data_IF_291783459683
#
_entry.id   IF_291783459683
#
_cell.length_a   1.000
_cell.length_b   1.000
_cell.length_c   1.000
_cell.angle_alpha   90.00
_cell.angle_beta   90.00
_cell.angle_gamma   90.00
#
_symmetry.space_group_name_H-M   'P 1'
#
loop_
_entity.id
_entity.type
_entity.pdbx_description
1 polymer ?
#
# COMPACT_ATOMS: atom_id res chain seq x y z
N UNK A 1 11.17 -26.20 -8.44
CA UNK A 1 10.08 -26.25 -7.62
C UNK A 1 10.37 -26.05 -6.29
N UNK A 2 11.22 -26.37 -5.28
CA UNK A 2 11.39 -25.99 -4.26
C UNK A 2 11.84 -24.31 -3.76
N UNK A 3 12.27 -23.91 -5.05
CA UNK A 3 12.94 -22.56 -4.89
C UNK A 3 11.14 -21.80 -5.00
N UNK A 4 10.34 -21.91 -5.68
CA UNK A 4 9.19 -21.22 -6.34
C UNK A 4 8.23 -21.13 -4.98
N UNK A 5 7.96 -22.32 -4.13
CA UNK A 5 7.39 -22.16 -2.82
C UNK A 5 7.94 -21.27 -1.37
N UNK A 6 9.56 -21.45 -2.02
CA UNK A 6 10.38 -20.42 -0.71
C UNK A 6 10.11 -19.33 -0.94
N UNK A 7 10.08 -18.72 -2.52
CA UNK A 7 10.29 -17.01 -2.66
C UNK A 7 8.14 -16.72 -2.13
N UNK A 8 7.47 -17.05 -2.64
CA UNK A 8 6.03 -17.07 -2.19
C UNK A 8 5.97 -17.01 -0.68
N UNK A 9 6.43 -17.83 -0.11
CA UNK A 9 6.11 -17.96 1.34
C UNK A 9 7.19 -16.66 2.16
N UNK A 10 8.44 -16.85 1.64
CA UNK A 10 9.54 -15.93 1.68
C UNK A 10 9.37 -14.40 1.73
N UNK A 11 8.61 -14.05 0.29
CA UNK A 11 7.87 -12.87 -0.18
C UNK A 11 6.86 -12.18 0.77
N UNK A 12 5.65 -12.69 1.54
CA UNK A 12 4.92 -12.49 2.13
C UNK A 12 5.38 -12.65 4.03
N UNK A 13 5.87 -13.31 4.66
CA UNK A 13 6.41 -13.53 5.70
C UNK A 13 8.01 -12.59 6.00
N UNK A 14 8.98 -12.51 5.04
CA UNK A 14 9.93 -12.14 5.07
C UNK A 14 9.78 -10.95 5.48
N UNK A 15 8.99 -10.27 3.90
CA UNK A 15 8.89 -8.93 4.06
C UNK A 15 8.05 -8.17 5.33
N UNK A 16 7.09 -8.76 6.07
CA UNK A 16 6.49 -8.65 6.62
C UNK A 16 6.99 -8.10 8.30
N UNK A 17 7.51 -9.23 8.40
CA UNK A 17 8.81 -9.54 9.54
C UNK A 17 9.82 -8.93 9.22
N UNK A 18 10.26 -8.67 8.62
CA UNK A 18 11.54 -7.64 8.48
C UNK A 18 10.81 -6.10 8.49
N UNK A 19 10.04 -5.80 7.90
CA UNK A 19 9.08 -4.40 8.18
C UNK A 19 9.21 -4.36 10.03
N UNK A 20 8.36 -5.85 10.88
CA UNK A 20 8.02 -5.53 11.59
C UNK A 20 9.14 -4.90 12.67
N UNK A 21 9.98 -6.28 12.20
CA UNK A 21 11.52 -6.12 13.41
C UNK A 21 12.53 -4.68 13.11
N UNK A 22 12.60 -4.11 11.76
CA UNK A 22 13.62 -2.82 11.83
C UNK A 22 12.57 -1.57 12.37
N UNK A 23 13.25 -0.53 12.76
CA UNK A 23 12.99 0.62 13.44
C UNK A 23 12.11 1.22 12.11
N UNK A 24 11.18 2.41 12.81
CA UNK A 24 10.03 2.74 11.68
C UNK A 24 10.36 3.36 10.14
N UNK A 25 11.64 4.04 10.62
CA UNK A 25 12.13 5.00 9.25
C UNK A 25 12.98 3.73 8.32
N UNK A 26 13.58 2.67 9.24
CA UNK A 26 13.82 2.11 7.89
C UNK A 26 12.98 0.72 6.99
N UNK A 27 11.50 0.78 8.23
CA UNK A 27 10.82 -0.04 7.47
C UNK A 27 9.77 0.46 6.46
N UNK A 28 10.19 2.06 6.26
CA UNK A 28 9.89 3.07 5.55
C UNK A 28 10.92 2.74 3.87
N UNK A 29 12.00 2.57 4.20
CA UNK A 29 13.03 2.22 3.01
C UNK A 29 12.76 0.96 2.45
N UNK A 30 12.04 0.07 3.44
CA UNK A 30 12.49 -1.75 2.84
C UNK A 30 10.83 -1.71 2.43
N UNK A 31 9.67 -1.01 3.07
CA UNK A 31 8.35 -0.90 2.10
C UNK A 31 8.41 -0.30 0.85
N UNK A 32 9.11 0.91 0.49
CA UNK A 32 9.21 1.49 -0.98
C UNK A 32 10.62 0.94 -1.14
N UNK A 33 11.63 1.26 -1.17
CA UNK A 33 12.78 0.72 -1.99
C UNK A 33 12.80 -0.79 -2.45
N UNK A 34 13.04 -1.71 -1.46
CA UNK A 34 12.61 -2.96 -1.80
C UNK A 34 11.76 -3.57 -2.37
N UNK A 35 10.57 -3.05 -2.11
CA UNK A 35 9.13 -3.50 -2.71
C UNK A 35 9.31 -3.38 -4.15
N UNK A 36 9.35 -1.67 -4.52
CA UNK A 36 9.84 -1.18 -5.78
C UNK A 36 11.07 -1.87 -7.02
N UNK A 37 12.01 -2.36 -6.01
CA UNK A 37 12.99 -3.12 -7.00
C UNK A 37 12.37 -4.82 -7.33
N UNK A 38 11.50 -4.91 -6.15
CA UNK A 38 10.90 -6.34 -6.61
C UNK A 38 9.86 -5.91 -7.80
N UNK A 39 8.73 -5.24 -7.59
CA UNK A 39 8.16 -4.67 -8.65
C UNK A 39 8.71 -4.86 -9.77
N UNK A 40 10.04 -3.77 -9.86
CA UNK A 40 10.67 -3.28 -10.92
C UNK A 40 11.36 -4.50 -11.92
N UNK A 41 11.56 -5.66 -10.82
CA UNK A 41 12.31 -7.15 -11.29
C UNK A 41 11.36 -7.69 -12.45
N UNK A 42 10.08 -7.39 -11.43
CA UNK A 42 8.63 -8.22 -12.22
C UNK A 42 8.15 -7.66 -13.81
N UNK A 43 8.35 -6.22 -13.24
CA UNK A 43 7.86 -5.15 -14.88
C UNK A 43 8.84 -5.61 -15.80
N UNK A 44 10.34 -5.87 -16.09
CA UNK A 44 11.12 -6.38 -16.70
C UNK A 44 10.61 -7.62 -17.55
N UNK A 45 10.55 -8.61 -16.50
CA UNK A 45 10.57 -9.72 -16.92
C UNK A 45 9.20 -9.99 -17.76
N UNK A 46 8.06 -9.25 -17.65
CA UNK A 46 6.84 -8.64 -17.96
C UNK A 46 6.86 -8.30 -19.23
N UNK A 47 7.59 -7.00 -19.53
CA UNK A 47 7.87 -6.42 -20.74
C UNK A 47 8.90 -7.30 -21.96
N UNK A 48 9.53 -8.28 -21.51
CA UNK A 48 10.59 -9.35 -22.17
C UNK A 48 9.36 -10.62 -22.74
N UNK A 49 8.85 -10.72 -21.81
CA UNK A 49 7.31 -11.27 -22.02
C UNK A 49 6.51 -10.65 -23.10
N UNK A 50 6.41 -9.84 -23.24
CA UNK A 50 5.01 -9.28 -24.01
C UNK A 50 6.04 -9.43 -25.64
N UNK A 51 6.44 -9.55 -26.28
CA UNK A 51 7.03 -9.81 -26.98
C UNK A 51 7.08 -11.09 -27.71
N UNK A 52 6.85 -11.63 -26.49
CA UNK A 52 6.95 -13.71 -26.93
C UNK A 52 4.87 -13.76 -27.07
N UNK A 53 5.09 -15.06 -28.00
CA UNK A 53 3.91 -15.77 -27.89
C UNK A 53 2.84 -16.18 -26.09
N UNK A 54 3.99 -16.51 -25.35
CA UNK A 54 3.87 -16.77 -23.51
C UNK A 54 3.38 -15.40 -23.09
N UNK A 55 3.13 -14.55 -23.71
CA UNK A 55 2.26 -13.12 -22.75
C UNK A 55 1.05 -13.64 -22.54
N UNK A 56 0.36 -14.46 -23.12
CA UNK A 56 -1.13 -14.10 -22.45
C UNK A 56 -1.36 -15.57 -20.77
N UNK A 57 -0.10 -16.61 -20.83
CA UNK A 57 0.13 -17.29 -19.77
C UNK A 57 0.58 -16.42 -18.87
N UNK A 58 1.87 -15.70 -18.95
CA UNK A 58 2.21 -14.88 -17.86
C UNK A 58 1.08 -13.55 -17.53
N UNK A 59 0.31 -13.28 -18.40
CA UNK A 59 -0.64 -12.02 -17.66
C UNK A 59 -1.90 -13.05 -16.61
N UNK A 60 -2.12 -14.41 -17.07
CA UNK A 60 -2.90 -15.27 -16.25
C UNK A 60 -2.25 -15.25 -14.61
N UNK A 61 -1.09 -15.41 -15.07
CA UNK A 61 -0.14 -16.01 -13.33
C UNK A 61 0.05 -14.71 -13.19
N UNK A 62 0.15 -13.80 -13.70
CA UNK A 62 -0.16 -12.41 -13.20
C UNK A 62 -1.26 -11.99 -12.33
N UNK A 63 -2.14 -11.92 -12.98
CA UNK A 63 -3.86 -12.05 -12.35
C UNK A 63 -4.24 -13.07 -11.13
N UNK A 64 -3.64 -14.15 -11.72
CA UNK A 64 -3.73 -15.38 -10.12
C UNK A 64 -3.04 -14.72 -8.64
N UNK A 65 -1.90 -14.46 -8.78
CA UNK A 65 -0.47 -14.15 -8.24
C UNK A 65 -1.29 -12.59 -7.38
N UNK A 66 -1.50 -11.75 -8.10
CA UNK A 66 -2.19 -10.51 -7.44
C UNK A 66 -3.68 -10.60 -6.79
N UNK A 67 -4.72 -11.65 -7.47
CA UNK A 67 -5.62 -12.37 -6.54
C UNK A 67 -5.57 -12.18 -5.24
N UNK A 68 -4.62 -13.69 -5.11
CA UNK A 68 -3.94 -14.01 -4.34
C UNK A 68 -3.51 -13.12 -3.36
N UNK A 69 -2.70 -12.53 -3.43
CA UNK A 69 -2.05 -11.53 -2.76
C UNK A 69 -3.12 -10.07 -2.29
N UNK A 70 -3.79 -9.75 -2.77
CA UNK A 70 -5.29 -9.13 -2.74
C UNK A 70 -5.50 -9.86 -1.17
N UNK A 71 -6.72 -11.43 -1.43
CA UNK A 71 -6.90 -11.84 -0.38
C UNK A 71 -6.54 -12.01 1.08
N UNK A 72 -4.89 -12.45 0.82
CA UNK A 72 -3.95 -13.00 1.72
C UNK A 72 -3.83 -11.40 2.47
N UNK A 73 -3.72 -10.61 1.88
CA UNK A 73 -3.49 -9.28 2.63
C UNK A 73 -4.55 -8.71 3.22
N UNK A 74 -6.08 -9.13 2.69
CA UNK A 74 -7.12 -8.65 3.53
C UNK A 74 -7.31 -9.57 4.43
N UNK A 75 -7.18 -10.73 4.20
CA UNK A 75 -7.69 -11.73 5.75
C UNK A 75 -6.57 -11.37 6.97
N UNK A 76 -4.96 -11.42 6.79
CA UNK A 76 -4.23 -10.97 7.37
C UNK A 76 -4.44 -9.64 8.42
N UNK A 77 -5.07 -8.37 7.66
CA UNK A 77 -5.12 -7.49 7.85
C UNK A 77 -6.63 -7.36 9.45
N UNK A 78 -7.01 -8.33 9.33
CA UNK A 78 -8.33 -8.47 10.32
C UNK A 78 -7.51 -9.18 11.67
N UNK A 79 -6.56 -10.13 11.11
CA UNK A 79 -5.75 -11.05 12.83
C UNK A 79 -4.71 -10.03 13.63
N UNK A 80 -4.32 -9.16 12.27
CA UNK A 80 -3.35 -8.03 13.32
C UNK A 80 -3.53 -7.41 14.66
N UNK A 81 -2.75 -7.51 15.69
CA UNK A 81 -3.18 -6.56 16.62
C UNK A 81 -1.73 -5.46 16.83
N UNK A 82 -1.27 -5.31 15.42
CA UNK A 82 -0.08 -4.20 15.72
C UNK A 82 0.12 -3.25 14.21
N UNK A 83 -0.03 -2.21 14.48
CA UNK A 83 0.20 -1.23 13.39
C UNK A 83 0.90 -1.29 12.35
N UNK A 84 2.31 -1.80 12.57
CA UNK A 84 3.17 -1.70 11.75
C UNK A 84 3.24 -3.14 11.13
N UNK A 85 2.58 -4.57 11.78
CA UNK A 85 2.00 -5.53 10.98
C UNK A 85 1.69 -4.76 10.09
N UNK A 86 0.14 -4.34 10.19
CA UNK A 86 -1.10 -3.83 9.79
C UNK A 86 -0.61 -3.54 8.31
N UNK A 87 0.26 -2.32 8.60
CA UNK A 87 0.55 -1.35 7.20
C UNK A 87 1.64 -2.42 6.37
N UNK A 88 2.02 -3.69 6.73
CA UNK A 88 3.14 -4.39 6.15
C UNK A 88 1.88 -5.32 5.23
N UNK A 89 0.90 -5.73 5.73
CA UNK A 89 0.58 -6.59 5.28
C UNK A 89 -0.78 -5.66 4.32
N UNK A 90 -1.11 -4.70 4.21
CA UNK A 90 -1.43 -3.13 3.13
C UNK A 90 -0.43 -3.24 2.35
N UNK A 91 0.86 -3.45 2.08
CA UNK A 91 1.81 -3.10 1.03
C UNK A 91 1.37 -4.83 0.22
N UNK A 92 1.33 -5.37 0.91
CA UNK A 92 1.07 -7.40 0.55
C UNK A 92 -0.02 -6.61 -1.00
N UNK A 93 -1.38 -6.48 0.00
CA UNK A 93 -2.52 -6.12 -0.81
C UNK A 93 -2.30 -5.23 -1.87
N UNK A 94 -1.68 -3.66 -1.86
CA UNK A 94 -1.39 -2.91 -2.87
C UNK A 94 -0.47 -3.43 -4.22
N UNK A 95 0.56 -4.51 -3.72
CA UNK A 95 0.95 -4.93 -4.72
C UNK A 95 0.49 -5.95 -5.45
N UNK A 96 -0.16 -6.42 -4.88
CA UNK A 96 -1.72 -7.19 -5.87
C UNK A 96 -2.51 -6.55 -6.54
N UNK A 97 -2.40 -5.43 -6.16
CA UNK A 97 -3.27 -4.60 -7.32
C UNK A 97 -2.48 -3.85 -8.78
N UNK A 98 -1.49 -3.73 -8.22
CA UNK A 98 0.01 -3.90 -9.43
C UNK A 98 -0.11 -4.53 -10.22
N UNK A 99 -0.20 -5.82 -9.61
CA UNK A 99 0.25 -7.01 -10.50
C UNK A 99 -1.21 -7.43 -11.21
N UNK A 100 -2.18 -6.95 -10.60
CA UNK A 100 -3.61 -7.28 -11.37
C UNK A 100 -3.56 -6.45 -12.57
N UNK A 101 -3.08 -5.20 -12.34
CA UNK A 101 -2.76 -4.19 -13.46
C UNK A 101 -2.16 -4.80 -14.49
N UNK A 102 -0.99 -4.93 -14.35
CA UNK A 102 -0.04 -5.54 -15.44
C UNK A 102 -1.04 -7.07 -15.95
N UNK A 103 -1.18 -7.47 -14.66
CA UNK A 103 -2.08 -9.15 -15.58
C UNK A 103 -3.26 -8.77 -16.66
N UNK A 104 -3.41 -7.40 -16.71
CA UNK A 104 -4.89 -6.97 -17.36
C UNK A 104 -4.25 -6.45 -18.82
N UNK A 105 -2.97 -5.70 -18.54
CA UNK A 105 -2.43 -4.96 -19.81
C UNK A 105 -3.07 -3.91 -20.11
N UNK A 106 -2.83 -3.44 -21.37
CA UNK A 106 -3.13 -2.19 -21.71
C UNK A 106 -3.14 -0.84 -21.10
N UNK A 107 -4.27 -0.30 -20.67
CA UNK A 107 -3.86 0.79 -19.62
C UNK A 107 -3.97 0.49 -18.25
N UNK A 108 -3.93 -0.93 -17.45
CA UNK A 108 -3.56 -1.47 -16.72
C UNK A 108 -2.05 -1.61 -16.29
N UNK A 109 -1.11 -1.55 -17.02
CA UNK A 109 0.34 -1.17 -17.10
C UNK A 109 0.88 -0.14 -16.46
N UNK A 110 0.21 1.22 -17.31
CA UNK A 110 0.42 2.90 -16.66
C UNK A 110 -0.15 2.92 -15.48
N UNK A 111 -1.60 2.03 -15.16
CA UNK A 111 -1.87 2.15 -13.98
C UNK A 111 -1.20 1.50 -12.74
N UNK A 112 -0.70 0.86 -13.11
CA UNK A 112 0.23 -0.22 -12.06
C UNK A 112 1.42 0.73 -11.85
N UNK A 113 2.11 0.78 -12.56
CA UNK A 113 3.47 1.56 -12.04
C UNK A 113 2.99 2.98 -11.65
N UNK A 114 1.90 4.08 -12.10
CA UNK A 114 1.35 5.06 -11.23
C UNK A 114 0.66 4.70 -10.06
N UNK A 115 0.51 3.72 -9.60
CA UNK A 115 -0.19 3.06 -8.27
C UNK A 115 1.37 2.60 -7.53
N UNK A 116 2.11 2.13 -8.18
CA UNK A 116 3.31 1.81 -7.27
C UNK A 116 4.14 3.05 -6.94
N UNK A 117 4.22 4.00 -7.45
CA UNK A 117 4.98 5.14 -7.50
C UNK A 117 4.08 6.33 -6.69
N UNK A 118 2.81 6.33 -6.51
CA UNK A 118 1.92 6.47 -5.38
C UNK A 118 2.07 6.23 -4.09
N UNK A 119 1.62 4.84 -3.88
CA UNK A 119 1.58 4.09 -3.13
C UNK A 119 3.00 4.26 -2.38
N UNK A 120 4.35 4.17 -2.95
CA UNK A 120 5.53 4.36 -2.24
C UNK A 120 5.59 6.00 -1.28
N UNK A 121 5.07 6.77 -2.04
CA UNK A 121 4.96 8.34 -1.07
C UNK A 121 3.96 8.15 0.23
N UNK A 122 2.75 7.62 0.01
CA UNK A 122 1.51 7.61 1.20
C UNK A 122 1.98 6.62 1.89
N UNK A 123 3.41 5.34 1.60
CA UNK A 123 3.61 4.16 2.84
C UNK A 123 4.50 4.98 3.61
N UNK A 124 5.64 5.89 2.75
CA UNK A 124 6.94 6.50 3.29
C UNK A 124 6.15 7.49 4.55
N UNK A 125 5.07 8.06 3.69
CA UNK A 125 4.44 9.29 5.42
C UNK A 125 4.07 8.15 6.10
N UNK A 126 3.00 6.90 6.35
CA UNK A 126 2.55 6.22 7.00
C UNK A 126 3.65 5.86 8.20
N UNK A 127 4.93 5.10 7.76
CA UNK A 127 5.55 4.82 8.39
C UNK A 127 6.66 5.71 9.07
N UNK A 128 6.88 7.05 9.30
CA UNK A 128 7.36 7.84 9.39
C UNK A 128 6.69 8.68 10.59
N UNK A 129 4.98 8.53 10.41
CA UNK A 129 4.07 8.79 10.87
C UNK A 129 4.05 7.34 12.38
N UNK A 130 4.30 6.40 12.01
CA UNK A 130 4.64 5.38 12.74
C UNK A 130 5.72 5.24 13.67
N UNK A 131 6.67 5.66 13.22
CA UNK A 131 7.91 6.23 14.21
C UNK A 131 7.74 7.45 15.67
N UNK A 132 6.35 8.34 14.96
CA UNK A 132 6.25 9.07 16.14
C UNK A 132 5.46 8.39 17.03
N UNK A 133 4.35 7.84 16.81
CA UNK A 133 3.80 6.31 17.60
C UNK A 133 4.54 5.85 18.04
N UNK A 134 5.91 5.23 18.01
CA UNK A 134 6.54 4.58 19.29
C UNK A 134 7.42 5.21 19.99
N UNK A 135 7.31 6.32 19.78
CA UNK A 135 8.09 7.27 20.57
C UNK A 135 6.99 7.65 21.65
N UNK A 136 5.69 8.12 21.31
CA UNK A 136 4.97 8.59 22.19
C UNK A 136 4.58 7.07 23.20
N UNK A 137 4.22 6.16 22.98
CA UNK A 137 3.72 5.01 23.00
C UNK A 137 4.58 3.66 23.63
N UNK A 138 5.80 3.75 23.24
CA UNK A 138 6.62 3.03 23.59
C UNK A 138 6.08 1.36 22.57
N UNK A 139 5.67 1.67 21.81
CA UNK A 139 5.40 0.25 20.78
C UNK A 139 4.17 0.45 19.96
N UNK A 140 3.71 -0.53 19.02
CA UNK A 140 2.38 -0.71 17.88
C UNK A 140 1.57 -1.49 18.60
N UNK A 141 1.24 -1.72 19.69
CA UNK A 141 0.08 -2.95 19.89
C UNK A 141 -0.94 -2.11 19.99
N UNK A 142 -2.19 -1.86 18.71
CA UNK A 142 -3.36 -1.51 18.80
C UNK A 142 -4.54 -1.60 19.67
N UNK A 143 -4.38 -2.47 20.86
CA UNK A 143 -4.75 -2.37 22.21
C UNK A 143 -4.19 -1.36 23.27
N UNK A 144 -3.30 -1.05 23.02
CA UNK A 144 -2.60 0.29 24.24
C UNK A 144 -2.86 1.66 23.68
N UNK A 145 -3.18 2.06 22.34
CA UNK A 145 -2.58 3.23 21.33
C UNK A 145 -3.95 3.32 21.52
N UNK A 146 -4.30 4.84 22.10
CA UNK A 146 -5.60 5.03 22.13
C UNK A 146 -5.51 6.62 21.94
N UNK A 147 -6.51 7.88 21.64
CA UNK A 147 -6.79 8.96 22.25
C UNK A 147 -5.16 9.78 21.69
N UNK A 148 -4.77 9.31 20.44
CA UNK A 148 -3.80 9.99 19.72
C UNK A 148 -4.15 11.10 19.00
N UNK A 149 -5.03 11.71 18.59
CA UNK A 149 -5.49 13.07 18.32
C UNK A 149 -5.70 14.12 19.30
N UNK A 150 -5.67 13.60 20.45
CA UNK A 150 -5.49 14.84 21.69
C UNK A 150 -4.06 14.85 22.04
N UNK A 151 -3.48 13.90 21.73
CA UNK A 151 -1.89 14.27 22.29
C UNK A 151 -0.70 14.84 20.91
N UNK A 152 -1.45 14.35 19.45
CA UNK A 152 -0.98 14.85 18.38
C UNK A 152 -1.02 15.08 17.26
N UNK A 153 -2.06 16.61 17.26
CA UNK A 153 -2.99 16.63 16.09
C UNK A 153 -2.38 16.29 14.76
N UNK A 154 -1.38 16.76 14.70
CA UNK A 154 -0.87 16.95 13.45
C UNK A 154 -0.46 15.45 12.93
N UNK A 155 -0.04 14.75 13.92
CA UNK A 155 0.32 13.22 13.21
C UNK A 155 -1.11 12.38 13.51
N UNK A 156 -2.10 12.71 14.40
CA UNK A 156 -3.05 12.27 13.78
C UNK A 156 -3.70 12.37 12.70
N UNK A 157 -4.40 13.34 12.45
CA UNK A 157 -4.39 14.30 10.94
C UNK A 157 -3.83 12.99 9.92
N UNK A 158 -2.41 13.54 9.86
CA UNK A 158 -1.69 12.69 8.81
C UNK A 158 -1.51 11.10 8.69
N UNK A 159 -1.89 10.29 10.10
CA UNK A 159 -2.39 9.50 9.93
C UNK A 159 -3.55 8.72 8.96
N UNK A 160 -4.95 9.74 9.58
CA UNK A 160 -6.05 9.21 9.25
C UNK A 160 -5.78 9.58 7.89
N UNK A 161 -5.26 10.67 7.22
CA UNK A 161 -5.67 11.25 5.80
C UNK A 161 -4.36 10.00 5.23
N UNK A 162 -3.47 9.54 5.73
CA UNK A 162 -2.89 8.34 4.92
C UNK A 162 -3.33 7.44 4.93
N UNK A 163 -3.86 7.25 5.93
CA UNK A 163 -4.60 5.78 5.53
C UNK A 163 -6.34 5.71 4.70
N UNK A 164 -6.80 6.80 4.63
CA UNK A 164 -7.52 7.60 3.74
C UNK A 164 -7.56 6.52 2.56
N UNK A 165 -6.37 7.67 2.10
CA UNK A 165 -5.55 8.12 0.60
C UNK A 165 -5.28 6.32 0.44
N UNK A 166 -4.40 5.41 1.69
CA UNK A 166 -4.50 4.06 1.36
C UNK A 166 -5.24 3.24 0.67
N UNK A 167 -6.29 3.71 1.36
CA UNK A 167 -7.43 2.88 1.33
C UNK A 167 -8.51 3.06 -0.55
N UNK A 168 -7.45 4.06 -1.37
CA UNK A 168 -7.88 4.16 -2.23
C UNK A 168 -9.36 5.66 -2.59
N UNK A 169 -9.93 5.64 -0.77
CA UNK A 169 -10.89 6.90 -1.18
C UNK A 169 -10.53 7.81 -2.17
N UNK A 170 -12.22 8.67 -2.66
CA UNK A 170 -11.80 9.72 -3.67
C UNK A 170 -11.10 10.84 -2.59
N UNK A 171 -10.51 11.61 -3.36
CA UNK A 171 -10.01 12.19 -3.89
C UNK A 171 -8.10 11.51 -4.07
N UNK A 172 -8.46 10.52 -3.64
CA UNK A 172 -6.64 9.77 -3.99
C UNK A 172 -5.95 9.27 -4.98
N UNK A 173 -5.16 9.45 -5.37
CA UNK A 173 -3.97 8.86 -6.00
C UNK A 173 -4.38 7.35 -6.60
N UNK A 174 -3.74 6.66 -5.22
CA UNK A 174 -4.58 5.26 -5.50
C UNK A 174 -5.84 4.59 -5.73
N UNK A 175 -6.88 5.69 -5.39
CA UNK A 175 -8.19 5.36 -6.42
C UNK A 175 -7.99 5.88 -7.53
N UNK A 176 -7.31 6.68 -8.42
CA UNK A 176 -7.42 7.13 -9.59
C UNK A 176 -6.65 5.50 -10.56
N UNK A 177 -6.06 4.99 -10.04
CA UNK A 177 -5.20 3.93 -10.41
C UNK A 177 -5.80 2.65 -10.18
N UNK A 178 -7.03 2.42 -9.37
CA UNK A 178 -7.69 1.12 -8.67
C UNK A 178 -8.83 1.19 -9.78
N UNK A 179 -9.51 2.81 -10.56
CA UNK A 179 -10.09 3.00 -11.14
C UNK A 179 -10.09 2.51 -12.49
N UNK A 180 -8.73 3.26 -13.11
CA UNK A 180 -8.38 2.53 -14.46
C UNK A 180 -8.06 1.04 -14.41
N UNK A 181 -7.26 0.38 -13.70
CA UNK A 181 -7.47 -0.65 -13.55
C UNK A 181 -8.67 -1.60 -13.87
N UNK A 182 -10.08 -1.21 -12.62
CA UNK A 182 -10.99 -1.73 -13.01
C UNK A 182 -12.10 -1.03 -14.29
N UNK A 183 -12.13 -0.38 -14.77
CA UNK A 183 -12.59 0.51 -16.47
C UNK A 183 -11.78 -0.57 -17.31
N UNK A 184 -10.57 -0.63 -17.32
CA UNK A 184 -10.01 -1.97 -18.40
C UNK A 184 -10.74 -3.04 -18.18
N UNK A 185 -10.81 -3.76 -16.51
CA UNK A 185 -11.29 -4.86 -16.85
C UNK A 185 -12.45 -5.52 -17.25
N UNK A 186 -13.55 -4.22 -16.98
CA UNK A 186 -14.86 -4.01 -17.64
C UNK A 186 -14.70 -3.95 -18.91
N UNK A 187 -14.01 -3.55 -19.55
CA UNK A 187 -13.99 -3.15 -20.79
C UNK A 187 -13.29 -4.20 -21.53
N UNK A 188 -12.56 -5.66 -21.09
CA UNK A 188 -12.01 -6.85 -21.29
C UNK A 188 -13.24 -7.56 -21.24
N UNK A 189 -14.33 -6.82 -20.66
CA UNK A 189 -15.43 -8.31 -20.35
C UNK A 189 -15.61 -9.02 -19.14
N UNK A 190 -14.61 -9.08 -18.42
CA UNK A 190 -14.30 -9.44 -17.14
C UNK A 190 -14.82 -9.53 -15.96
N UNK A 191 -16.07 -9.40 -16.22
CA UNK A 191 -17.21 -9.22 -14.89
C UNK A 191 -16.80 -9.87 -13.58
N UNK A 192 -16.50 -11.43 -13.90
CA UNK A 192 -16.03 -11.48 -12.16
C UNK A 192 -15.36 -11.23 -11.76
N UNK A 193 -14.25 -10.92 -12.03
CA UNK A 193 -12.71 -10.55 -11.82
C UNK A 193 -13.08 -8.81 -11.35
N UNK A 194 -14.11 -7.94 -11.23
CA UNK A 194 -14.29 -6.91 -11.47
C UNK A 194 -15.07 -7.27 -10.17
N UNK A 195 -16.37 -8.31 -10.07
CA UNK A 195 -17.08 -8.40 -8.89
C UNK A 195 -15.89 -9.10 -7.44
N UNK A 196 -14.66 -9.73 -7.88
CA UNK A 196 -13.91 -10.78 -7.08
C UNK A 196 -12.86 -9.02 -6.36
N UNK A 197 -12.48 -8.43 -7.06
CA UNK A 197 -11.11 -7.00 -6.48
C UNK A 197 -12.28 -6.30 -5.87
N UNK A 198 -13.75 -6.33 -6.50
CA UNK A 198 -14.54 -5.01 -5.70
C UNK A 198 -14.93 -5.09 -4.09
N UNK A 199 -14.74 -6.84 -4.04
CA UNK A 199 -15.66 -7.67 -2.73
C UNK A 199 -14.50 -7.81 -2.15
N UNK A 200 -13.16 -7.86 -1.93
CA UNK A 200 -11.91 -7.91 -1.32
C UNK A 200 -11.64 -6.71 -1.46
N UNK A 201 -11.56 -5.75 -2.08
CA UNK A 201 -11.59 -4.17 -1.36
C UNK A 201 -12.36 -3.64 -0.14
N UNK A 202 -13.75 -3.71 -0.60
CA UNK A 202 -14.80 -3.41 0.44
C UNK A 202 -14.17 -3.99 1.46
N UNK A 203 -13.45 -5.57 1.67
CA UNK A 203 -13.21 -6.06 2.71
C UNK A 203 -12.03 -4.82 3.35
N UNK A 204 -11.19 -4.75 2.74
CA UNK A 204 -9.58 -3.96 3.11
C UNK A 204 -10.46 -2.89 3.70
N UNK A 205 -11.30 -1.72 2.78
CA UNK A 205 -11.57 -0.55 3.76
C UNK A 205 -12.49 -0.93 4.49
N UNK A 206 -13.09 -1.97 5.23
CA UNK A 206 -13.49 -2.19 6.13
C UNK A 206 -12.79 -2.23 7.64
N UNK A 207 -12.09 -3.18 7.33
CA UNK A 207 -10.76 -3.20 8.27
C UNK A 207 -9.92 -2.28 8.90
N UNK A 208 -9.51 -1.32 7.75
CA UNK A 208 -8.90 -0.25 7.83
C UNK A 208 -9.68 0.88 8.68
N UNK A 209 -11.05 1.30 8.17
CA UNK A 209 -11.65 1.80 8.62
C UNK A 209 -12.06 1.78 10.16
N UNK A 210 -12.05 0.64 10.58
CA UNK A 210 -12.01 -0.28 12.00
C UNK A 210 -10.85 -0.12 12.85
N UNK A 211 -9.50 -0.05 12.44
CA UNK A 211 -8.59 0.11 13.09
C UNK A 211 -8.26 1.06 13.31
N UNK A 212 -8.20 2.64 12.09
CA UNK A 212 -8.13 3.82 12.16
C UNK A 212 -9.06 4.60 13.42
N UNK A 213 -10.27 4.05 13.36
CA UNK A 213 -11.02 4.54 14.78
C UNK A 213 -10.75 4.25 15.80
N UNK A 214 -10.24 2.55 16.01
CA UNK A 214 -9.53 2.50 17.21
C UNK A 214 -8.68 3.74 17.97
N UNK A 215 -7.56 3.69 16.82
CA UNK A 215 -6.50 4.62 16.71
C UNK A 215 -6.56 5.73 17.51
N UNK A 216 -7.64 6.59 16.94
CA UNK A 216 -8.07 7.94 17.43
C UNK A 216 -8.84 8.20 18.21
N UNK A 217 -10.19 7.13 18.51
CA UNK A 217 -11.12 7.64 19.85
C UNK A 217 -10.78 6.21 20.42
N UNK A 218 -10.83 5.26 20.77
CA UNK A 218 -10.03 4.58 21.78
C UNK A 218 -9.53 5.38 23.09
N UNK A 219 -10.23 5.18 24.06
CA UNK A 219 -9.96 5.91 25.73
C UNK A 219 -8.13 5.05 25.31
N UNK A 220 -7.55 5.19 25.92
CA UNK A 220 -6.35 4.92 26.86
C UNK A 220 -6.41 3.87 27.85
N UNK A 221 -5.60 3.18 27.68
CA UNK A 221 -5.26 2.02 29.00
C UNK A 221 -4.47 2.48 29.63
N UNK A 222 -3.16 2.81 29.14
CA UNK A 222 -1.67 2.98 30.27
C UNK A 222 -1.61 4.76 30.55
N UNK A 223 -1.42 4.91 31.83
CA UNK A 223 -0.68 6.08 31.87
C UNK A 223 0.58 6.45 31.81
N UNK A 224 0.63 6.38 30.17
CA UNK A 224 2.31 6.78 30.02
C UNK A 224 2.55 8.60 29.72
N UNK A 225 3.07 8.74 30.22
CA UNK A 225 3.73 10.72 29.67
C UNK A 225 4.46 10.37 28.54
N UNK A 226 3.31 11.70 27.81
CA UNK A 226 3.89 11.91 26.20
C UNK A 226 5.52 12.39 26.54
N UNK A 227 6.20 11.63 25.75
CA UNK A 227 8.01 11.86 25.47
C UNK A 227 7.38 13.19 24.30
N UNK A 228 8.14 13.97 24.42
CA UNK A 228 7.76 15.11 23.30
C UNK A 228 7.73 14.71 21.65
N UNK A 229 6.65 15.35 20.98
CA UNK A 229 6.25 15.20 19.55
C UNK A 229 7.44 15.50 19.26
N UNK A 230 7.67 14.89 18.39
CA UNK A 230 8.56 15.28 17.06
C UNK A 230 8.02 16.32 16.03
N UNK A 231 7.50 17.17 16.25
CA UNK A 231 6.70 17.66 15.25
C UNK A 231 7.53 18.01 13.83
N UNK A 232 8.84 17.63 14.14
CA UNK A 232 9.37 18.16 12.74
C UNK A 232 8.83 16.75 11.43
N UNK A 233 9.40 15.72 12.00
CA UNK A 233 9.08 14.29 11.47
C UNK A 233 7.42 13.82 11.05
N UNK A 234 6.66 14.80 12.13
CA UNK A 234 5.26 14.86 11.78
C UNK A 234 4.66 15.60 10.05
N UNK A 235 5.46 16.79 9.60
CA UNK A 235 5.30 17.91 8.95
C UNK A 235 6.06 17.10 7.62
N UNK A 236 7.18 16.53 8.25
CA UNK A 236 8.09 15.06 6.55
C UNK A 236 7.16 14.52 5.94
N UNK A 237 6.39 14.16 7.21
CA UNK A 237 5.39 12.99 6.62
C UNK A 237 4.44 13.57 6.43
N UNK A 238 3.62 14.45 6.74
CA UNK A 238 2.48 14.90 6.01
C UNK A 238 2.82 15.90 4.70
N UNK A 239 3.73 16.48 4.25
CA UNK A 239 4.42 16.55 2.90
C UNK A 239 4.60 15.81 2.30
N UNK A 240 5.28 14.48 2.33
CA UNK A 240 5.16 13.60 1.35
C UNK A 240 3.77 12.92 1.02
N UNK A 241 3.11 13.17 1.74
CA UNK A 241 1.33 12.65 2.19
C UNK A 241 0.93 14.02 0.68
N UNK A 242 1.18 15.26 1.27
CA UNK A 242 0.71 16.34 0.14
C UNK A 242 0.83 15.90 -1.23
N UNK A 243 2.20 15.87 -1.45
CA UNK A 243 2.74 15.52 -2.50
C UNK A 243 2.41 14.46 -3.46
N UNK A 244 1.73 13.00 -2.41
CA UNK A 244 0.95 12.14 -3.29
C UNK A 244 -0.22 12.33 -3.57
N UNK A 245 -1.33 13.34 -3.09
CA UNK A 245 -2.36 13.70 -2.93
C UNK A 245 -2.57 14.88 -4.22
N UNK A 246 -1.34 15.97 -4.38
CA UNK A 246 -1.11 16.04 -5.52
C UNK A 246 -1.28 16.05 -6.94
N UNK A 247 -0.05 14.65 -6.67
CA UNK A 247 -0.24 13.48 -7.96
C UNK A 247 -1.68 13.42 -8.38
N UNK A 248 -2.12 12.71 -7.40
CA UNK A 248 -3.72 12.53 -7.63
C UNK A 248 -4.90 13.26 -8.33
N UNK A 249 -4.85 14.53 -7.37
CA UNK A 249 -5.60 15.67 -8.37
C UNK A 249 -5.40 16.32 -9.63
N UNK A 250 -3.70 16.66 -9.41
CA UNK A 250 -2.92 17.40 -10.94
C UNK A 250 -2.04 16.59 -11.22
N UNK A 251 -1.96 15.91 -12.33
CA UNK A 251 -0.90 14.90 -12.80
C UNK A 251 0.34 15.78 -13.40
N UNK A 252 1.57 16.53 -13.44
CA UNK A 252 2.41 17.47 -13.84
C UNK A 252 2.38 16.77 -15.59
N UNK A 253 2.75 17.54 -16.33
CA UNK A 253 2.97 16.79 -17.96
C UNK A 253 4.20 15.98 -17.74
N UNK A 254 5.34 16.33 -17.23
CA UNK A 254 6.36 15.63 -17.03
C UNK A 254 6.69 14.46 -16.27
N UNK A 255 5.75 14.46 -15.24
CA UNK A 255 5.41 13.28 -14.68
C UNK A 255 4.86 12.34 -15.29
N UNK A 256 3.59 12.20 -15.91
CA UNK A 256 3.16 11.81 -17.02
C UNK A 256 3.30 11.32 -18.04
N UNK A 257 4.61 11.90 -18.63
CA UNK A 257 5.59 11.85 -19.91
C UNK A 257 6.33 10.55 -19.10
N UNK A 258 6.65 11.10 -18.05
CA UNK A 258 7.42 10.10 -17.24
C UNK A 258 7.12 8.46 -17.14
N UNK A 259 5.83 8.54 -16.71
CA UNK A 259 4.99 6.94 -16.25
C UNK A 259 5.03 6.49 -17.81
N UNK A 260 4.46 7.24 -18.56
CA UNK A 260 4.35 7.11 -20.48
C UNK A 260 5.36 6.06 -20.56
N UNK A 261 6.65 7.17 -20.66
CA UNK A 261 8.24 6.41 -21.04
C UNK A 261 8.48 5.00 -20.23
N UNK A 262 7.70 5.10 -19.23
CA UNK A 262 8.26 3.67 -18.16
C UNK A 262 7.33 2.49 -18.65
N UNK A 263 5.71 3.07 -19.16
CA UNK A 263 4.83 1.44 -19.32
C UNK A 263 5.27 1.90 -20.69
N UNK A 264 5.39 2.49 -21.27
CA UNK A 264 6.14 1.71 -23.04
C UNK A 264 7.57 1.50 -23.28
N UNK A 265 8.47 1.16 -22.17
CA UNK A 265 9.53 0.71 -21.93
C UNK A 265 9.12 -0.82 -22.19
#
# INVERSE_FOLDING_TARGET
>A
LVGSEMCIRDSYTIGVDANFAAPAPASALISTGLVNAGFLAVFRVYRIMEQTEAIGWVRNVLLLTGILSLAVGALFLRRTNNYKRFLSYSTVENMGIAAIGLGIGGIGVWAAVFHVVCHTLVKSSLFLQMAVVRRIYNGYRINRIGDYIHINRVGAVGLLTGMVVLVAFPPSPLFLSELMILKQTIADGRWWLVTGIMLLLCLVIYFFCSRLLRLCYQPRQDELHPSATDRALSWSALSLLAAAIGLGLWQPAFFRELIDRIASL
#
